data_IF_738389300807
#
_entry.id   IF_738389300807
#
_cell.length_a   1.000
_cell.length_b   1.000
_cell.length_c   1.000
_cell.angle_alpha   90.00
_cell.angle_beta   90.00
_cell.angle_gamma   90.00
#
_symmetry.space_group_name_H-M   'P 1'
#
loop_
_entity.id
_entity.type
_entity.pdbx_description
1 polymer ?
#
# COMPACT_ATOMS: atom_id res chain seq x y z
N UNK A 1 -4.84 14.90 11.90
CA UNK A 1 -4.55 14.81 10.75
C UNK A 1 -4.67 13.22 10.38
N UNK A 2 -5.45 12.71 9.15
CA UNK A 2 -5.53 11.42 8.70
C UNK A 2 -4.35 11.19 7.57
N UNK A 3 -3.43 10.56 7.74
CA UNK A 3 -2.27 10.55 6.56
C UNK A 3 -2.59 9.01 6.33
N UNK A 4 -2.52 8.74 4.71
CA UNK A 4 -2.32 8.02 4.03
C UNK A 4 -1.13 7.60 3.19
N UNK A 5 0.33 6.63 3.53
CA UNK A 5 1.02 6.78 2.74
C UNK A 5 0.83 5.23 1.84
N UNK A 6 1.38 5.36 0.88
CA UNK A 6 1.04 4.26 -0.55
C UNK A 6 2.83 4.00 -0.87
N UNK A 7 3.19 2.97 -0.95
CA UNK A 7 4.54 2.67 -0.93
C UNK A 7 4.52 0.93 -1.37
N UNK A 8 5.36 0.01 -2.10
CA UNK A 8 5.74 -0.81 -2.89
C UNK A 8 5.73 -2.13 -1.38
N UNK A 9 6.44 -1.36 0.17
CA UNK A 9 6.93 -2.63 1.22
C UNK A 9 6.28 -1.63 1.72
N UNK A 10 6.23 -2.46 3.10
CA UNK A 10 5.98 -2.02 4.66
C UNK A 10 6.84 -2.27 5.32
N UNK A 11 7.58 -1.43 6.33
CA UNK A 11 8.38 -1.56 7.16
C UNK A 11 9.54 -2.48 7.12
N UNK A 12 9.74 -2.69 5.58
CA UNK A 12 11.19 -3.48 5.44
C UNK A 12 11.58 -2.61 3.81
N UNK A 13 13.12 -3.57 3.45
CA UNK A 13 13.82 -2.17 2.82
C UNK A 13 14.12 -0.64 2.97
N UNK A 14 14.63 -0.19 2.03
CA UNK A 14 14.72 1.48 1.95
C UNK A 14 13.69 2.26 2.42
N UNK A 15 13.04 2.17 1.36
CA UNK A 15 11.40 2.94 1.69
C UNK A 15 10.59 2.98 2.26
N UNK A 16 9.87 1.44 2.68
CA UNK A 16 9.15 0.83 3.58
C UNK A 16 9.71 1.34 5.06
N UNK A 17 10.99 1.36 5.38
CA UNK A 17 12.06 1.57 6.78
C UNK A 17 11.67 2.99 7.02
N UNK A 18 11.54 4.24 5.87
CA UNK A 18 11.01 5.20 6.04
C UNK A 18 9.59 5.41 5.67
N UNK A 19 8.67 4.72 5.69
CA UNK A 19 7.67 4.94 5.81
C UNK A 19 6.94 4.79 7.14
N UNK A 20 7.39 3.42 7.63
CA UNK A 20 7.48 3.30 9.22
C UNK A 20 7.91 4.59 10.20
N UNK A 21 9.14 4.76 9.60
CA UNK A 21 9.45 6.30 10.56
C UNK A 21 8.93 7.38 10.30
N UNK A 22 8.56 7.64 9.71
CA UNK A 22 7.36 8.55 9.17
C UNK A 22 6.20 8.71 9.91
N UNK A 23 5.45 7.00 10.05
CA UNK A 23 4.40 6.88 10.66
C UNK A 23 4.69 7.09 11.59
N UNK A 24 5.85 6.56 13.00
CA UNK A 24 5.86 6.56 13.66
C UNK A 24 5.94 8.23 14.47
N UNK A 25 6.64 8.86 13.67
CA UNK A 25 7.07 10.45 13.86
C UNK A 25 5.38 11.01 13.85
N UNK A 26 4.51 10.50 13.04
CA UNK A 26 3.38 11.70 12.95
C UNK A 26 2.22 10.95 14.00
N UNK A 27 2.15 9.79 14.79
CA UNK A 27 2.00 8.93 15.58
C UNK A 27 2.02 9.78 16.58
N UNK A 28 3.01 9.85 16.99
CA UNK A 28 3.80 10.00 18.34
C UNK A 28 3.21 11.98 18.21
N UNK A 29 3.07 12.92 16.95
CA UNK A 29 3.00 13.91 16.80
C UNK A 29 1.35 14.00 17.24
N UNK A 30 0.92 12.98 17.34
CA UNK A 30 -0.76 12.60 17.66
C UNK A 30 -2.09 12.83 16.14
N UNK A 31 -1.56 12.26 14.96
CA UNK A 31 -2.03 12.01 13.77
C UNK A 31 -1.91 10.62 13.79
N UNK A 32 -3.31 10.14 12.96
CA UNK A 32 -3.49 9.03 12.85
C UNK A 32 -2.98 8.71 11.25
N UNK A 33 -1.86 7.70 11.42
CA UNK A 33 -1.17 7.27 9.70
C UNK A 33 -0.94 6.05 9.70
N UNK A 34 -0.98 5.40 8.93
CA UNK A 34 -1.23 4.26 7.62
C UNK A 34 -0.63 4.21 6.78
N UNK A 35 -0.45 2.95 6.12
CA UNK A 35 0.55 2.64 5.30
C UNK A 35 -0.18 1.38 4.17
N UNK A 36 -0.79 1.88 2.93
CA UNK A 36 -1.15 1.27 1.88
C UNK A 36 -0.12 0.76 0.90
N UNK A 37 0.49 -0.56 1.07
CA UNK A 37 1.25 -1.49 0.31
C UNK A 37 1.07 -2.89 -0.52
N UNK A 38 2.22 -2.89 -1.55
CA UNK A 38 2.10 -4.19 -2.09
C UNK A 38 2.71 -5.67 -2.18
N UNK A 39 4.00 -5.73 -1.80
CA UNK A 39 4.42 -6.55 -1.24
C UNK A 39 4.87 -6.93 0.05
N UNK A 40 4.40 -8.50 0.55
CA UNK A 40 4.88 -8.56 1.92
C UNK A 40 3.88 -8.84 2.45
N UNK A 41 3.73 -9.68 3.53
CA UNK A 41 2.64 -9.65 5.01
C UNK A 41 3.16 -8.85 5.97
N UNK A 42 2.21 -8.40 7.02
CA UNK A 42 2.44 -7.46 8.36
C UNK A 42 1.18 -7.48 8.68
N UNK A 43 1.54 -8.13 10.17
CA UNK A 43 -0.23 -7.86 10.99
C UNK A 43 0.23 -6.50 11.68
N UNK A 44 0.47 -5.29 10.90
CA UNK A 44 0.64 -4.28 11.85
C UNK A 44 -1.05 -3.46 11.49
N UNK A 45 -1.33 -2.90 12.63
CA UNK A 45 -3.06 -2.03 12.22
C UNK A 45 -2.92 -1.35 11.61
N UNK A 46 -1.95 -0.33 10.95
CA UNK A 46 -1.98 0.73 10.31
C UNK A 46 -1.52 0.35 9.19
N UNK A 47 -1.12 -0.91 8.56
CA UNK A 47 -0.65 -1.58 7.31
C UNK A 47 -2.01 -2.26 6.71
N UNK A 48 -2.03 -1.61 5.92
CA UNK A 48 -3.12 -1.74 4.87
C UNK A 48 -1.98 -2.51 2.82
N UNK A 49 -3.16 -4.07 2.96
CA UNK A 49 -2.72 -4.75 1.98
C UNK A 49 -3.27 -4.31 0.84
N UNK A 50 -2.45 -3.58 -0.38
CA UNK A 50 -2.91 -3.66 -1.71
C UNK A 50 -2.89 -5.03 -2.32
N UNK A 51 -3.44 -5.03 -3.62
CA UNK A 51 -3.67 -7.00 -4.02
C UNK A 51 -3.48 -8.13 -3.51
N UNK A 52 -3.85 -8.93 -3.96
CA UNK A 52 -3.59 -10.55 -3.28
C UNK A 52 -2.06 -11.10 -4.09
N UNK A 53 -1.75 -11.83 -3.80
CA UNK A 53 -0.97 -13.02 -4.59
C UNK A 53 -0.95 -12.57 -5.33
N UNK A 54 -2.21 -13.35 -5.90
CA UNK A 54 -2.75 -14.44 -7.52
C UNK A 54 -2.36 -13.01 -8.24
N UNK A 55 -3.44 -11.70 -8.16
CA UNK A 55 -3.44 -10.53 -8.65
C UNK A 55 -1.95 -10.22 -9.04
N UNK A 56 -0.78 -10.34 -8.15
CA UNK A 56 0.50 -10.04 -8.48
C UNK A 56 1.35 -10.94 -9.64
N UNK A 57 0.60 -12.06 -9.28
CA UNK A 57 1.66 -13.11 -10.29
C UNK A 57 0.90 -12.75 -11.47
N UNK A 58 -0.43 -12.59 -11.72
CA UNK A 58 -1.50 -12.52 -12.70
C UNK A 58 -1.09 -11.58 -13.54
N UNK A 59 -0.91 -9.83 -12.64
CA UNK A 59 -0.50 -8.94 -13.49
C UNK A 59 1.63 -9.04 -14.26
N UNK A 60 2.03 -9.63 -13.57
CA UNK A 60 3.22 -9.66 -13.91
C UNK A 60 3.30 -10.93 -14.71
N UNK A 61 2.54 -11.28 -15.15
CA UNK A 61 2.61 -12.46 -16.46
C UNK A 61 2.51 -11.67 -17.92
N UNK A 62 0.99 -10.97 -17.44
CA UNK A 62 0.24 -9.73 -18.26
C UNK A 62 1.04 -8.51 -18.54
N UNK A 63 1.95 -8.29 -17.90
CA UNK A 63 2.97 -7.40 -17.87
C UNK A 63 3.95 -7.60 -19.25
N UNK A 64 4.44 -8.70 -18.77
CA UNK A 64 5.53 -9.44 -19.62
C UNK A 64 4.82 -10.09 -20.91
N UNK A 65 3.78 -9.98 -21.15
CA UNK A 65 3.30 -10.54 -22.62
C UNK A 65 2.71 -9.50 -23.30
N UNK A 66 2.07 -8.68 -22.61
CA UNK A 66 1.71 -7.61 -23.02
C UNK A 66 2.77 -6.06 -23.11
N UNK A 67 3.18 -6.19 -22.11
CA UNK A 67 4.17 -4.67 -22.28
C UNK A 67 3.34 -3.77 -21.38
N UNK A 68 2.27 -4.18 -20.88
CA UNK A 68 1.36 -3.21 -19.76
C UNK A 68 1.56 -3.69 -18.58
N UNK A 69 2.96 -2.95 -18.03
CA UNK A 69 3.31 -2.95 -16.13
C UNK A 69 1.90 -1.72 -15.94
N UNK A 70 2.24 -2.31 -14.60
CA UNK A 70 0.74 -1.91 -13.60
C UNK A 70 -0.58 -1.44 -14.39
N UNK A 71 -0.90 -1.90 -15.49
CA UNK A 71 -2.52 -1.93 -15.59
C UNK A 71 -3.07 -2.60 -15.82
N UNK A 72 -2.78 -4.25 -15.02
CA UNK A 72 -3.66 -4.75 -14.80
C UNK A 72 -3.84 -5.25 -13.65
N UNK A 73 -4.01 -4.14 -12.81
CA UNK A 73 -4.70 -4.53 -11.31
C UNK A 73 -6.02 -3.74 -11.30
N UNK A 74 -7.08 -3.54 -12.13
CA UNK A 74 -8.00 -3.07 -11.99
C UNK A 74 -9.31 -3.26 -10.72
N UNK A 75 -9.30 -4.62 -9.64
CA UNK A 75 -9.71 -4.72 -8.36
C UNK A 75 -9.18 -4.27 -6.99
N UNK A 76 -7.43 -4.48 -7.42
CA UNK A 76 -6.69 -3.77 -6.76
C UNK A 76 -7.02 -2.20 -6.48
N UNK A 77 -6.97 -1.59 -7.39
CA UNK A 77 -7.55 -0.63 -7.41
C UNK A 77 -8.45 0.37 -7.36
N UNK A 78 -9.66 -0.65 -7.10
CA UNK A 78 -11.07 -0.10 -6.72
C UNK A 78 -11.23 -0.51 -5.27
N UNK A 79 -10.43 -1.52 -4.49
CA UNK A 79 -10.56 -1.65 -3.66
C UNK A 79 -9.64 -0.61 -2.61
N UNK A 80 -8.35 -0.38 -3.34
CA UNK A 80 -7.95 0.94 -2.57
C UNK A 80 -8.51 2.13 -2.55
N UNK A 81 -9.35 2.61 -3.50
CA UNK A 81 -9.65 3.64 -3.16
C UNK A 81 -11.13 3.77 -2.25
N UNK A 82 -11.52 2.33 -2.67
CA UNK A 82 -13.09 2.25 -1.57
C UNK A 82 -11.96 2.44 -0.03
N UNK A 83 -10.83 1.79 0.17
CA UNK A 83 -10.32 2.14 1.47
C UNK A 83 -9.59 3.76 1.39
N UNK A 84 -9.33 4.57 0.30
CA UNK A 84 -9.07 5.73 0.58
C UNK A 84 -10.08 6.13 1.07
N UNK A 85 -11.31 6.30 0.55
CA UNK A 85 -12.27 7.23 0.66
C UNK A 85 -13.22 6.78 2.31
N UNK A 86 -12.80 5.11 2.67
CA UNK A 86 -13.37 5.09 4.00
C UNK A 86 -12.43 5.39 5.37
N UNK A 87 -10.43 5.56 4.73
CA UNK A 87 -10.13 6.24 5.97
C UNK A 87 -10.66 8.00 5.96
N UNK A 88 -10.66 8.07 4.81
CA UNK A 88 -10.80 10.22 4.28
C UNK A 88 -9.53 10.61 5.21
N UNK A 89 -8.22 10.55 4.13
CA UNK A 89 -7.20 11.27 4.53
C UNK A 89 -7.05 12.65 4.21
N UNK A 90 -6.81 13.44 4.92
CA UNK A 90 -6.37 14.82 4.84
C UNK A 90 -5.42 14.98 3.65
#
# INVERSE_FOLDING_TARGET
MKILQINSVYAEKSTGRTCLEVEQALVKAGHECRTAYGVGQHDSPNAYKIGTKAEYYVSNILGRITGYHGHCMYFATKRLLRYIRRFDPD
#
